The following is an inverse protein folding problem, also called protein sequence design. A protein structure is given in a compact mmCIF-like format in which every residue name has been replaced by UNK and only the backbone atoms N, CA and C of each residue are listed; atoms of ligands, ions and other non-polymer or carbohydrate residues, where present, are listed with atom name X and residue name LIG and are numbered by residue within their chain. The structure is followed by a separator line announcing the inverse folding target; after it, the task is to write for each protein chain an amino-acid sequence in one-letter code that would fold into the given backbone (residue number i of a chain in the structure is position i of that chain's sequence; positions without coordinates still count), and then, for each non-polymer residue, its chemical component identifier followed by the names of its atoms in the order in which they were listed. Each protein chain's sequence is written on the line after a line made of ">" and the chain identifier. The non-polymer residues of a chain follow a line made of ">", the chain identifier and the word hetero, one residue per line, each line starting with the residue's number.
data_IF_793421938746
#
_entry.id   IF_793421938746
#
_cell.length_a   1.000
_cell.length_b   1.000
_cell.length_c   1.000
_cell.angle_alpha   90.00
_cell.angle_beta   90.00
_cell.angle_gamma   90.00
#
_symmetry.space_group_name_H-M   'P 1'
#
loop_
_entity.id
_entity.type
_entity.pdbx_description
1 polymer ?
#
# COMPACT_ATOMS: atom_id res chain seq x y z
N UNK A 1 10.75 -20.96 -3.88
CA UNK A 1 10.71 -20.56 -2.63
C UNK A 1 9.51 -20.86 -1.73
N UNK A 2 10.63 -22.13 -0.64
CA UNK A 2 9.67 -22.84 0.43
C UNK A 2 9.71 -22.11 1.70
N UNK A 3 8.54 -21.46 2.13
CA UNK A 3 8.22 -21.66 3.60
C UNK A 3 8.80 -22.63 4.46
N UNK A 4 10.10 -21.85 5.48
CA UNK A 4 10.29 -22.72 6.49
C UNK A 4 9.38 -22.57 7.78
N UNK A 5 8.84 -23.82 8.40
CA UNK A 5 8.87 -24.08 9.52
C UNK A 5 9.25 -23.14 10.59
N UNK A 6 8.29 -21.89 11.52
CA UNK A 6 9.08 -21.70 12.56
C UNK A 6 9.47 -20.31 12.02
N UNK A 7 9.11 -19.58 10.69
CA UNK A 7 9.47 -18.41 10.01
C UNK A 7 8.60 -17.54 10.72
N UNK A 8 7.01 -17.83 11.15
CA UNK A 8 6.48 -16.97 11.76
C UNK A 8 7.04 -16.56 13.03
N UNK A 9 7.23 -16.70 14.19
CA UNK A 9 7.80 -16.97 15.22
C UNK A 9 8.82 -16.05 15.23
N UNK A 10 9.91 -16.38 14.67
CA UNK A 10 11.34 -15.75 14.45
C UNK A 10 11.26 -14.62 14.14
N UNK A 11 10.19 -14.13 13.39
CA UNK A 11 9.91 -12.41 12.55
C UNK A 11 9.21 -12.21 13.12
N UNK A 12 8.36 -12.32 13.71
CA UNK A 12 7.19 -11.96 14.66
C UNK A 12 8.05 -11.27 15.83
N UNK A 13 8.95 -12.23 16.47
CA UNK A 13 9.85 -11.74 17.74
C UNK A 13 10.85 -10.69 17.47
N UNK A 14 11.13 -10.35 15.79
CA UNK A 14 12.28 -9.40 15.98
C UNK A 14 10.86 -7.67 15.36
N UNK A 15 9.80 -8.27 14.94
CA UNK A 15 9.33 -7.28 14.09
C UNK A 15 8.88 -6.02 15.58
N UNK A 16 9.04 -4.48 14.63
CA UNK A 16 8.64 -3.54 15.68
C UNK A 16 7.37 -2.97 15.16
N UNK A 17 6.77 -2.62 16.11
CA UNK A 17 5.04 -1.93 15.43
C UNK A 17 5.88 -0.21 15.59
N UNK A 18 6.12 -0.20 14.20
CA UNK A 18 6.72 1.75 14.00
C UNK A 18 5.29 2.44 13.63
N UNK A 19 4.54 1.25 12.66
CA UNK A 19 3.85 2.22 12.41
C UNK A 19 2.18 2.28 12.62
N UNK A 20 0.74 2.71 12.31
CA UNK A 20 -0.30 1.71 12.00
C UNK A 20 -0.71 1.34 13.29
N UNK A 21 -0.03 0.92 14.65
CA UNK A 21 -0.57 1.01 15.53
C UNK A 21 -0.76 2.04 16.98
N UNK A 22 -1.95 1.47 17.97
CA UNK A 22 -2.33 2.86 18.75
C UNK A 22 -0.90 2.73 19.86
N UNK A 23 0.00 1.98 19.69
CA UNK A 23 1.34 1.89 20.62
C UNK A 23 2.51 3.06 19.75
N UNK A 24 2.22 2.60 18.38
CA UNK A 24 3.16 3.26 17.81
C UNK A 24 3.83 4.66 18.23
N UNK A 25 5.39 4.88 18.04
CA UNK A 25 5.77 5.97 18.05
C UNK A 25 5.45 6.85 17.13
N UNK A 26 5.72 8.72 17.84
CA UNK A 26 4.44 9.32 16.90
C UNK A 26 6.03 10.02 15.96
N UNK A 27 5.47 10.41 14.75
CA UNK A 27 6.55 10.51 13.94
C UNK A 27 6.57 12.05 13.70
N UNK A 28 7.24 13.08 13.73
CA UNK A 28 7.58 14.83 13.49
C UNK A 28 6.27 15.04 12.22
N UNK A 29 5.27 16.31 12.40
CA UNK A 29 4.49 16.44 11.48
C UNK A 29 5.22 16.87 10.32
N UNK A 30 4.67 16.03 8.98
CA UNK A 30 4.96 16.55 7.70
C UNK A 30 6.14 15.21 7.29
N UNK A 31 6.77 14.77 8.40
CA UNK A 31 7.32 13.49 7.49
C UNK A 31 6.75 12.27 7.39
N UNK A 32 6.81 11.83 6.70
CA UNK A 32 6.58 10.36 5.98
C UNK A 32 7.25 8.71 7.37
N UNK A 33 6.07 8.36 7.57
CA UNK A 33 6.90 7.28 8.58
C UNK A 33 7.55 6.13 8.23
N UNK A 34 7.40 6.05 7.40
CA UNK A 34 8.75 4.87 6.31
C UNK A 34 9.89 5.23 6.83
N UNK A 35 10.10 6.22 5.51
CA UNK A 35 11.57 7.33 5.59
C UNK A 35 11.86 8.24 6.69
N UNK A 36 11.29 8.58 7.80
CA UNK A 36 11.79 8.62 9.12
C UNK A 36 12.30 7.18 9.91
N UNK A 37 11.71 6.49 9.97
CA UNK A 37 12.04 5.26 10.34
C UNK A 37 13.04 4.51 9.87
N UNK A 38 13.11 4.41 8.64
CA UNK A 38 14.64 3.83 8.09
C UNK A 38 15.53 4.35 7.55
N UNK A 39 15.42 5.75 7.60
CA UNK A 39 16.85 6.31 7.18
C UNK A 39 17.23 7.51 7.87
N UNK A 40 15.96 8.15 9.04
CA UNK A 40 16.54 9.32 9.78
C UNK A 40 16.82 8.41 11.20
N UNK A 41 16.15 7.81 11.49
CA UNK A 41 16.43 7.22 13.04
C UNK A 41 17.05 5.95 12.65
N UNK A 42 16.64 4.95 12.10
CA UNK A 42 17.46 3.51 11.69
C UNK A 42 17.26 2.91 12.46
N UNK A 43 15.42 2.88 12.94
CA UNK A 43 15.29 1.65 13.54
C UNK A 43 14.55 0.51 12.99
N UNK A 44 14.59 0.36 11.72
CA UNK A 44 13.96 -1.05 10.76
C UNK A 44 15.03 -0.56 9.38
N UNK A 45 15.22 -2.41 9.29
CA UNK A 45 16.20 -2.09 7.73
C UNK A 45 15.13 -2.43 6.89
N UNK A 46 13.89 -2.80 7.34
CA UNK A 46 12.39 -3.49 6.07
C UNK A 46 11.31 -3.06 6.60
N UNK A 47 10.40 -3.02 6.07
CA UNK A 47 8.62 -2.82 6.59
C UNK A 47 7.76 -3.86 5.65
N UNK A 48 7.09 -4.33 6.25
CA UNK A 48 5.48 -4.92 5.81
C UNK A 48 4.87 -4.03 5.59
N UNK A 49 4.57 -3.23 4.24
CA UNK A 49 3.68 -2.13 3.96
C UNK A 49 2.47 -2.57 3.06
N UNK A 50 1.85 -1.92 2.96
CA UNK A 50 0.85 -1.92 1.09
C UNK A 50 1.37 -1.35 0.60
N UNK A 51 1.76 -1.58 -0.58
CA UNK A 51 1.96 -0.68 -1.92
C UNK A 51 1.71 0.79 -2.05
N UNK A 52 1.05 1.05 -1.51
CA UNK A 52 0.07 2.29 -1.94
C UNK A 52 1.32 3.31 -0.41
N UNK A 53 1.72 2.77 0.46
CA UNK A 53 2.75 3.26 1.53
C UNK A 53 4.17 3.33 0.95
N UNK A 54 4.51 2.49 0.20
CA UNK A 54 5.25 2.31 -0.25
C UNK A 54 6.25 2.99 -1.14
N UNK A 55 5.22 3.18 -2.04
CA UNK A 55 4.96 4.27 -3.15
C UNK A 55 5.11 5.45 -2.77
N UNK A 56 4.89 5.70 -2.11
CA UNK A 56 4.84 7.30 -1.09
C UNK A 56 6.14 7.47 -0.94
N UNK A 57 6.39 5.98 0.50
CA UNK A 57 7.85 6.51 0.41
C UNK A 57 9.03 6.24 -0.43
N UNK A 58 8.73 6.05 -1.65
CA UNK A 58 9.69 5.89 -2.68
C UNK A 58 9.66 7.18 -3.38
N UNK A 59 8.70 7.81 -3.72
CA UNK A 59 8.53 9.06 -4.13
C UNK A 59 9.63 10.26 -3.68
N UNK A 60 9.54 10.15 -2.18
CA UNK A 60 10.56 11.00 -0.98
C UNK A 60 11.80 10.41 -0.74
N UNK A 61 12.27 8.99 -0.79
CA UNK A 61 13.49 8.60 -0.56
C UNK A 61 13.67 7.80 -2.09
N UNK A 62 14.17 8.20 -3.39
CA UNK A 62 14.29 7.09 -4.12
C UNK A 62 15.39 5.80 -4.27
N UNK A 63 15.92 5.91 -3.01
CA UNK A 63 16.78 5.11 -2.85
C UNK A 63 16.81 3.75 -1.97
N UNK A 64 15.02 4.24 -1.22
CA UNK A 64 14.57 2.84 -0.72
C UNK A 64 14.15 1.92 -1.78
N UNK A 65 14.08 0.23 -1.95
CA UNK A 65 13.69 -0.91 -2.64
C UNK A 65 12.45 -1.04 -2.21
N UNK A 66 12.04 -1.24 -3.19
CA UNK A 66 10.61 -2.21 -2.92
C UNK A 66 10.49 -3.93 -3.09
N UNK A 67 10.40 -4.90 -2.59
CA UNK A 67 10.12 -6.37 -3.29
C UNK A 67 9.42 -6.36 -2.50
N UNK A 68 8.07 -6.91 -4.02
CA UNK A 68 7.10 -7.76 -4.08
C UNK A 68 7.14 -8.61 -3.79
N UNK A 69 6.01 -9.49 -2.57
CA UNK A 69 5.75 -10.89 -2.14
C UNK A 69 5.52 -11.84 -3.23
N UNK A 70 5.32 -13.17 -3.05
CA UNK A 70 5.15 -13.99 -4.04
C UNK A 70 3.20 -14.28 -3.64
N UNK A 71 2.89 -14.38 -4.78
CA UNK A 71 1.24 -14.63 -4.28
C UNK A 71 0.68 -15.14 -3.11
N UNK A 72 1.22 -16.45 -2.74
CA UNK A 72 0.95 -16.87 -1.85
C UNK A 72 1.34 -16.27 -0.68
N UNK A 73 1.60 -15.20 -0.14
CA UNK A 73 2.18 -14.41 0.88
C UNK A 73 1.48 -12.74 0.91
N UNK A 74 1.00 -12.99 -0.59
CA UNK A 74 0.35 -11.69 -0.81
C UNK A 74 -1.10 -11.46 0.00
N UNK A 75 -1.21 -10.67 0.77
CA UNK A 75 -2.75 -10.43 1.49
C UNK A 75 -3.27 -9.13 0.63
N UNK A 76 -4.47 -9.43 0.19
CA UNK A 76 -5.15 -9.04 -0.12
C UNK A 76 -6.13 -7.74 0.26
N UNK A 77 -6.14 -6.43 0.39
CA UNK A 77 -7.16 -6.02 1.38
C UNK A 77 -8.03 -4.87 0.35
N UNK A 78 -9.14 -5.77 0.23
CA UNK A 78 -10.79 -4.83 -0.39
C UNK A 78 -10.65 -4.02 0.36
N UNK A 79 -10.44 -2.62 -0.39
CA UNK A 79 -11.34 -1.31 0.20
C UNK A 79 -12.56 -1.31 -0.17
N UNK A 80 -14.14 -1.27 0.56
CA UNK A 80 -14.99 -0.42 0.22
C UNK A 80 -15.05 0.89 0.33
N UNK A 81 -16.13 1.12 -0.53
CA UNK A 81 -17.14 2.61 -0.72
C UNK A 81 -18.27 2.67 -0.17
N UNK A 82 -18.77 3.36 0.26
CA UNK A 82 -20.04 3.73 1.12
C UNK A 82 -20.63 4.97 1.51
N UNK A 83 -21.58 5.68 0.81
CA UNK A 83 -22.13 6.53 1.45
C UNK A 83 -22.89 6.58 2.75
N UNK A 84 -22.63 7.25 3.37
CA UNK A 84 -23.71 7.60 4.75
C UNK A 84 -25.03 7.80 4.73
N UNK A 85 -25.74 7.19 5.08
CA UNK A 85 -27.43 7.71 5.00
C UNK A 85 -27.69 8.82 5.66
N UNK A 86 -27.07 9.85 6.18
CA UNK A 86 -27.28 11.24 6.63
C UNK A 86 -26.42 12.05 6.29
N UNK A 87 -25.42 11.32 5.24
CA UNK A 87 -24.41 12.34 4.67
C UNK A 87 -25.08 13.42 3.82
N UNK A 88 -23.82 14.50 3.54
CA UNK A 88 -24.42 16.13 2.70
C UNK A 88 -24.60 15.46 1.65
N UNK A 89 -25.40 15.80 0.55
CA UNK A 89 -25.75 15.53 -0.84
C UNK A 89 -24.88 15.43 -1.79
N UNK A 90 -23.47 16.30 -1.61
CA UNK A 90 -23.14 16.02 -2.55
C UNK A 90 -21.47 14.99 -2.19
N UNK A 91 -21.58 13.97 -0.77
CA UNK A 91 -21.39 12.87 -0.75
C UNK A 91 -21.11 11.91 -1.80
N UNK A 92 -22.50 12.22 -2.53
CA UNK A 92 -23.02 11.06 -3.45
C UNK A 92 -21.91 11.41 -4.66
N UNK A 93 -21.75 12.51 -5.21
CA UNK A 93 -20.66 12.85 -6.31
C UNK A 93 -19.07 13.00 -6.27
N UNK A 94 -18.64 12.98 -5.07
CA UNK A 94 -17.48 12.49 -4.49
C UNK A 94 -17.30 10.66 -5.00
N UNK A 95 -17.92 9.86 -4.19
CA UNK A 95 -18.55 8.74 -4.65
C UNK A 95 -18.23 8.60 -5.81
N UNK A 96 -19.22 8.69 -6.50
CA UNK A 96 -19.15 9.18 -8.27
C UNK A 96 -17.39 9.09 -8.35
N UNK A 97 -16.82 10.29 -8.38
CA UNK A 97 -15.73 11.06 -8.93
C UNK A 97 -15.35 9.78 -8.45
N UNK A 98 -14.53 8.89 -7.39
CA UNK A 98 -13.83 8.12 -6.99
C UNK A 98 -13.97 6.48 -7.92
N UNK A 99 -14.99 6.50 -8.08
CA UNK A 99 -15.44 5.47 -9.40
C UNK A 99 -15.40 5.81 -10.38
N UNK A 100 -14.81 6.64 -10.83
CA UNK A 100 -15.58 7.11 -12.30
C UNK A 100 -13.07 6.99 -12.99
N UNK A 101 -13.39 7.04 -14.21
CA UNK A 101 -12.11 6.69 -14.81
C UNK A 101 -10.91 7.90 -14.60
N UNK A 102 -11.31 8.85 -14.21
CA UNK A 102 -10.14 9.91 -13.54
C UNK A 102 -9.45 9.92 -12.12
N UNK A 103 -10.85 8.84 -11.09
CA UNK A 103 -10.08 8.59 -9.79
C UNK A 103 -9.71 7.49 -9.39
N UNK A 104 -9.69 6.62 -10.46
CA UNK A 104 -9.87 5.42 -10.35
C UNK A 104 -7.97 5.20 -10.57
N UNK A 105 -7.79 6.28 -11.84
CA UNK A 105 -6.41 6.48 -11.91
C UNK A 105 -5.52 7.24 -11.25
N UNK A 106 -6.24 7.95 -10.32
CA UNK A 106 -5.49 8.41 -9.23
C UNK A 106 -4.83 7.38 -7.94
N UNK A 107 -6.17 6.84 -7.83
CA UNK A 107 -6.06 5.56 -6.98
C UNK A 107 -4.89 4.06 -7.60
N UNK A 108 -4.32 4.22 -8.74
CA UNK A 108 -3.74 3.36 -9.89
C UNK A 108 -2.48 4.25 -9.64
N UNK A 109 -1.82 5.03 -9.86
CA UNK A 109 -0.86 5.87 -9.38
C UNK A 109 -0.75 6.11 -8.09
N UNK A 110 -1.23 5.68 -7.22
CA UNK A 110 -1.10 5.82 -5.39
C UNK A 110 -1.24 4.27 -5.11
N UNK A 111 -0.52 3.33 -5.50
CA UNK A 111 -0.63 1.71 -5.71
C UNK A 111 -1.85 0.78 -5.44
N UNK A 112 -2.79 1.44 -5.69
CA UNK A 112 -4.32 0.96 -5.65
C UNK A 112 -4.68 -0.22 -6.64
N UNK A 113 -5.09 -1.41 -6.89
CA UNK A 113 -5.50 -2.18 -8.63
C UNK A 113 -6.34 -1.58 -9.09
N UNK A 114 -7.04 -0.25 -8.73
CA UNK A 114 -7.84 0.03 -9.45
C UNK A 114 -8.74 -1.13 -10.66
N UNK A 115 -9.58 -1.31 -9.91
CA UNK A 115 -10.32 -2.40 -10.70
C UNK A 115 -11.04 -1.91 -11.64
N UNK A 116 -11.58 -0.66 -11.94
CA UNK A 116 -12.62 -1.10 -12.90
C UNK A 116 -12.07 0.59 -14.49
N UNK A 117 -10.66 0.50 -13.92
CA UNK A 117 -9.81 0.89 -15.51
C UNK A 117 -9.96 -0.12 -16.36
N UNK A 118 -9.94 -0.54 -17.38
CA UNK A 118 -9.28 -1.30 -18.45
C UNK A 118 -8.66 -1.90 -18.12
N UNK A 119 -7.92 -3.07 -17.83
CA UNK A 119 -7.17 -4.24 -18.09
C UNK A 119 -6.15 -3.77 -19.20
N UNK A 120 -5.22 -3.43 -19.27
CA UNK A 120 -4.30 -3.29 -20.72
C UNK A 120 -4.18 -4.54 -21.39
N UNK A 121 -4.80 -4.60 -22.26
CA UNK A 121 -5.01 -5.46 -22.79
C UNK A 121 -3.28 -6.68 -23.49
N UNK A 122 -3.40 -7.29 -22.16
CA UNK A 122 -2.30 -8.87 -22.97
C UNK A 122 -2.14 -9.09 -24.42
N UNK A 123 -0.99 -8.16 -25.38
CA UNK A 123 -0.80 -8.66 -26.53
C UNK A 123 -0.37 -9.33 -26.44
N UNK A 124 -1.47 -10.59 -26.99
CA UNK A 124 -1.60 -12.31 -27.16
C UNK A 124 0.18 -12.34 -27.51
N UNK A 125 1.06 -12.86 -27.29
CA UNK A 125 2.23 -13.61 -27.74
C UNK A 125 1.84 -14.80 -28.61
N UNK A 126 1.53 -14.66 -30.10
CA UNK A 126 1.69 -15.79 -30.92
C UNK A 126 1.73 -15.30 -32.37
N UNK A 127 3.47 -15.77 -32.09
CA UNK A 127 3.93 -16.68 -33.57
C UNK A 127 5.69 -16.38 -33.60
N UNK A 128 6.11 -17.37 -33.59
CA UNK A 128 6.37 -18.21 -34.18
C UNK A 128 7.92 -19.14 -33.46
#
# INVERSE_FOLDING_TARGET
>A
MTLRPGSFQLLSTKAQQLVGGPNSPKVPAGKNSLVYFMLETHQADLFLVYCSSGQAALRIAPTLHMVALPDTLAVQAPYGLTVLTRAHPEAATLALYILSPTGQAVLAQDGFDAPLLPTPSSSGGTTQ
#
